data_IF_523829635558
#
_entry.id   IF_523829635558
#
_cell.length_a   1.000
_cell.length_b   1.000
_cell.length_c   1.000
_cell.angle_alpha   90.00
_cell.angle_beta   90.00
_cell.angle_gamma   90.00
#
_symmetry.space_group_name_H-M   'P 1'
#
loop_
_entity.id
_entity.type
_entity.pdbx_description
1 polymer ?
#
# COMPACT_ATOMS: atom_id res chain seq x y z
N UNK A 1 53.26 38.36 4.26
CA UNK A 1 53.41 36.99 5.41
C UNK A 1 51.22 36.45 5.24
N UNK A 2 51.72 35.74 5.05
CA UNK A 2 50.59 34.79 4.66
C UNK A 2 50.35 33.64 5.97
N UNK A 3 49.75 33.81 6.35
CA UNK A 3 49.12 32.70 7.65
C UNK A 3 48.11 31.58 6.88
N UNK A 4 48.55 30.52 6.58
CA UNK A 4 47.79 29.34 5.98
C UNK A 4 47.15 28.63 7.12
N UNK A 5 46.00 28.63 7.45
CA UNK A 5 45.11 27.81 8.59
C UNK A 5 44.51 26.93 7.82
N UNK A 6 45.87 25.47 8.69
CA UNK A 6 45.15 24.48 8.02
C UNK A 6 43.84 23.81 8.95
N UNK A 7 42.45 23.12 8.03
CA UNK A 7 41.69 22.63 9.06
C UNK A 7 41.66 21.03 8.62
N UNK A 8 41.71 20.60 10.40
CA UNK A 8 42.05 19.05 9.92
C UNK A 8 40.54 18.64 10.21
N UNK A 9 40.47 17.81 9.02
CA UNK A 9 39.06 17.42 8.98
C UNK A 9 38.90 15.62 9.87
N UNK A 10 38.44 15.75 11.19
CA UNK A 10 38.29 14.59 11.54
C UNK A 10 37.28 13.74 11.17
N UNK A 11 37.19 12.43 10.37
CA UNK A 11 36.32 11.18 10.18
C UNK A 11 36.26 10.57 11.13
N UNK A 12 34.68 10.89 12.23
CA UNK A 12 34.19 9.44 13.14
C UNK A 12 33.38 8.58 12.45
N UNK A 13 33.30 7.43 11.95
CA UNK A 13 32.81 6.63 11.26
C UNK A 13 32.01 5.91 12.39
N UNK A 14 30.69 6.83 13.08
CA UNK A 14 30.07 5.66 14.09
C UNK A 14 28.36 5.30 13.77
N UNK A 15 28.92 4.28 13.02
CA UNK A 15 27.63 2.93 13.37
C UNK A 15 26.69 2.95 14.04
N UNK A 16 25.92 3.79 14.51
CA UNK A 16 24.83 3.21 15.79
C UNK A 16 24.03 2.65 15.03
N UNK A 17 23.59 2.06 15.00
CA UNK A 17 22.23 0.60 14.70
C UNK A 17 21.34 1.13 16.36
N UNK A 18 20.44 1.95 15.05
CA UNK A 18 18.75 2.71 16.10
C UNK A 18 17.62 1.52 15.80
N UNK A 19 17.92 0.65 16.79
CA UNK A 19 16.26 -0.32 16.71
C UNK A 19 15.59 1.12 17.08
N UNK A 20 14.34 1.30 16.42
CA UNK A 20 13.63 2.40 16.03
C UNK A 20 12.60 1.64 16.97
N UNK A 21 12.52 2.05 18.41
CA UNK A 21 10.95 1.80 19.38
C UNK A 21 9.68 2.74 18.91
N UNK A 22 9.18 2.12 18.03
CA UNK A 22 8.03 3.19 17.92
C UNK A 22 7.05 3.52 18.59
N UNK A 23 7.53 4.44 19.76
CA UNK A 23 7.25 5.86 20.83
C UNK A 23 6.19 6.33 19.80
N UNK A 24 4.56 6.22 19.73
CA UNK A 24 3.58 6.58 19.50
C UNK A 24 3.59 8.66 19.96
N UNK A 25 4.28 9.16 19.27
CA UNK A 25 3.92 10.23 18.71
C UNK A 25 2.99 10.81 18.47
N UNK A 26 1.90 11.40 19.18
CA UNK A 26 0.81 12.02 18.05
C UNK A 26 1.42 12.97 17.33
N UNK A 27 1.33 12.74 16.55
CA UNK A 27 1.66 14.02 15.44
C UNK A 27 0.55 15.41 15.59
N UNK A 28 0.33 16.33 16.62
CA UNK A 28 -0.65 17.42 16.38
C UNK A 28 -0.24 17.79 15.16
N UNK A 29 -1.43 17.69 13.96
CA UNK A 29 -1.38 18.41 13.18
C UNK A 29 -2.09 19.53 13.20
N UNK A 30 -1.07 20.57 12.97
CA UNK A 30 -1.50 22.24 13.12
C UNK A 30 -2.55 22.18 12.05
N UNK A 31 -3.93 22.40 13.12
CA UNK A 31 -5.12 22.65 12.50
C UNK A 31 -4.73 24.30 11.63
N UNK A 32 -4.89 24.48 10.24
CA UNK A 32 -4.93 25.35 9.38
C UNK A 32 -6.09 26.74 9.59
N UNK A 33 -5.81 27.90 10.56
CA UNK A 33 -7.39 28.52 9.95
C UNK A 33 -7.44 29.11 9.27
N UNK A 34 -8.71 28.30 8.61
CA UNK A 34 -9.34 29.37 7.59
C UNK A 34 -10.38 30.10 7.78
N UNK A 35 -9.94 31.45 7.36
CA UNK A 35 -11.50 32.43 7.46
C UNK A 35 -11.71 32.57 6.47
N UNK A 36 -13.30 32.25 6.23
CA UNK A 36 -14.75 32.35 5.28
C UNK A 36 -14.49 34.46 5.11
N UNK A 37 -14.49 34.72 4.20
CA UNK A 37 -14.60 36.15 3.98
C UNK A 37 -15.59 36.51 2.94
N UNK A 38 -15.79 35.66 2.10
CA UNK A 38 -16.86 36.13 1.04
C UNK A 38 -17.95 34.96 1.21
N UNK A 39 -19.06 35.29 0.34
CA UNK A 39 -20.02 33.98 -0.04
C UNK A 39 -19.61 33.00 -0.46
N UNK A 40 -18.89 32.99 -1.60
CA UNK A 40 -18.50 31.80 -2.35
C UNK A 40 -17.49 31.25 -1.28
N UNK A 41 -16.20 31.41 -0.39
CA UNK A 41 -16.31 30.92 0.67
C UNK A 41 -16.65 29.88 1.53
N UNK A 42 -17.48 31.06 1.57
CA UNK A 42 -18.80 30.04 2.39
C UNK A 42 -19.51 28.79 2.09
N UNK A 43 -19.97 29.40 0.59
CA UNK A 43 -20.65 28.25 -0.06
C UNK A 43 -19.44 27.27 -0.64
N UNK A 44 -18.24 27.08 -0.69
CA UNK A 44 -17.73 26.19 -1.08
C UNK A 44 -17.27 25.45 -0.01
N UNK A 45 -16.93 26.03 1.43
CA UNK A 45 -16.69 24.90 2.61
C UNK A 45 -17.68 24.56 3.07
N UNK A 46 -19.22 24.91 3.25
CA UNK A 46 -20.22 24.21 3.52
C UNK A 46 -20.75 23.32 2.43
N UNK A 47 -20.44 23.44 1.00
CA UNK A 47 -20.03 22.03 0.36
C UNK A 47 -19.44 21.05 0.43
N UNK A 48 -17.73 21.09 0.47
CA UNK A 48 -16.95 20.24 0.93
C UNK A 48 -17.66 19.72 2.38
N UNK A 49 -18.22 19.79 3.51
CA UNK A 49 -18.36 19.60 4.56
C UNK A 49 -19.96 18.70 4.14
N UNK A 50 -21.00 19.15 3.52
CA UNK A 50 -21.83 18.41 3.02
C UNK A 50 -21.66 17.20 2.51
N UNK A 51 -20.76 16.74 1.49
CA UNK A 51 -20.25 15.73 0.79
C UNK A 51 -19.74 15.09 1.86
N UNK A 52 -19.81 14.80 3.18
CA UNK A 52 -19.13 13.63 4.23
C UNK A 52 -20.08 12.94 5.13
N UNK A 53 -21.07 13.64 4.51
CA UNK A 53 -22.52 12.89 5.31
C UNK A 53 -22.31 11.05 4.84
N UNK A 54 -22.50 10.58 5.80
CA UNK A 54 -22.13 9.15 5.98
C UNK A 54 -21.44 8.52 5.22
N UNK A 55 -19.97 9.32 5.05
CA UNK A 55 -18.50 8.89 4.83
C UNK A 55 -17.70 8.23 5.68
N UNK A 56 -18.13 8.47 6.90
CA UNK A 56 -17.54 7.55 8.44
C UNK A 56 -18.24 6.10 8.30
N UNK A 57 -19.24 5.78 8.19
CA UNK A 57 -20.02 4.47 8.27
C UNK A 57 -19.53 3.70 6.88
N UNK A 58 -19.21 4.40 6.03
CA UNK A 58 -18.71 4.07 4.79
C UNK A 58 -17.01 3.39 4.82
N UNK A 59 -16.19 4.81 5.25
CA UNK A 59 -15.41 4.27 5.68
C UNK A 59 -14.61 3.14 6.60
N UNK A 60 -15.40 2.50 7.56
CA UNK A 60 -15.67 1.80 8.66
C UNK A 60 -16.11 0.49 7.80
N UNK A 61 -17.09 0.53 7.12
CA UNK A 61 -17.70 -0.68 7.28
C UNK A 61 -17.48 -1.45 5.51
N UNK A 62 -17.05 -0.44 4.36
CA UNK A 62 -16.52 -0.79 2.83
C UNK A 62 -14.56 -0.66 3.26
N UNK A 63 -14.24 0.01 3.39
CA UNK A 63 -12.83 0.30 3.65
C UNK A 63 -12.01 -0.15 4.49
N UNK A 64 -12.70 -0.26 5.48
CA UNK A 64 -11.90 -1.22 7.03
C UNK A 64 -11.08 -0.07 7.63
N UNK A 65 -11.38 1.19 7.49
CA UNK A 65 -10.74 2.22 8.16
C UNK A 65 -11.04 2.61 10.03
N UNK A 66 -10.06 2.06 11.02
CA UNK A 66 -10.60 2.20 11.65
C UNK A 66 -9.93 3.90 12.44
N UNK A 67 -11.23 4.89 12.66
CA UNK A 67 -11.51 5.88 13.16
C UNK A 67 -10.32 6.62 14.02
N UNK A 68 -10.00 5.99 15.06
CA UNK A 68 -8.70 5.83 15.59
C UNK A 68 -7.60 6.96 14.66
N UNK A 69 -7.40 6.15 13.39
CA UNK A 69 -6.36 6.74 12.42
C UNK A 69 -6.53 7.77 11.49
N UNK A 70 -8.12 8.39 11.75
CA UNK A 70 -8.96 9.47 11.00
C UNK A 70 -7.84 10.60 10.55
N UNK A 71 -6.79 10.97 11.42
CA UNK A 71 -5.73 11.85 11.14
C UNK A 71 -4.92 11.68 9.66
N UNK A 72 -4.76 9.69 10.33
CA UNK A 72 -3.76 9.55 8.79
C UNK A 72 -4.42 9.43 7.65
N UNK A 73 -6.02 8.95 7.88
CA UNK A 73 -6.66 9.30 6.21
C UNK A 73 -6.65 10.70 6.02
N UNK A 74 -6.55 11.51 6.59
CA UNK A 74 -6.92 12.81 6.29
C UNK A 74 -5.29 13.45 5.52
N UNK A 75 -4.44 12.72 6.18
CA UNK A 75 -3.25 13.20 5.77
C UNK A 75 -2.63 12.27 4.20
N UNK A 76 -3.79 11.52 4.02
CA UNK A 76 -3.35 10.66 2.48
C UNK A 76 -4.29 11.22 1.65
N UNK A 77 -5.55 11.92 2.29
CA UNK A 77 -6.67 12.88 1.40
C UNK A 77 -5.76 13.81 1.17
N UNK A 78 -4.80 14.83 1.55
CA UNK A 78 -4.33 16.09 1.30
C UNK A 78 -2.98 15.88 0.50
N UNK A 79 -2.64 14.86 0.77
CA UNK A 79 -1.42 14.28 -0.20
C UNK A 79 -1.62 14.45 -1.79
N UNK A 80 -2.66 13.64 -1.53
CA UNK A 80 -3.55 12.82 -3.26
C UNK A 80 -3.91 14.19 -3.97
N UNK A 81 -4.98 15.14 -3.33
CA UNK A 81 -4.94 16.77 -3.25
C UNK A 81 -3.88 17.21 -3.97
N UNK A 82 -2.99 17.56 -2.96
CA UNK A 82 -1.72 18.26 -3.65
C UNK A 82 -0.81 17.55 -4.55
N UNK A 83 -0.56 16.43 -4.64
CA UNK A 83 0.03 15.78 -5.58
C UNK A 83 -0.13 15.65 -7.33
N UNK A 84 -1.65 15.95 -7.13
CA UNK A 84 -3.09 16.37 -8.36
C UNK A 84 -2.70 15.34 -9.26
N UNK A 85 -1.84 15.64 -10.59
CA UNK A 85 -1.64 14.65 -11.61
C UNK A 85 -0.52 13.85 -11.90
N UNK A 86 0.32 14.04 -10.50
CA UNK A 86 1.65 13.08 -10.89
C UNK A 86 1.51 11.95 -10.82
N UNK A 87 2.31 11.27 -11.84
CA UNK A 87 2.17 10.03 -12.32
C UNK A 87 3.15 9.10 -11.56
N UNK A 88 3.97 9.51 -10.81
CA UNK A 88 4.43 8.46 -9.72
C UNK A 88 3.38 8.08 -8.24
N UNK A 89 2.95 9.72 -8.31
CA UNK A 89 2.08 9.66 -7.45
C UNK A 89 0.57 8.69 -7.43
N UNK A 90 0.06 8.45 -8.99
CA UNK A 90 -0.97 7.71 -9.25
C UNK A 90 -0.53 6.10 -9.18
N UNK A 91 0.63 5.90 -9.63
CA UNK A 91 1.69 5.00 -10.37
C UNK A 91 1.28 3.76 -8.70
N UNK A 92 2.27 5.13 -7.94
CA UNK A 92 2.08 4.24 -6.01
C UNK A 92 0.65 4.08 -5.73
N UNK A 93 -0.57 4.72 -5.54
CA UNK A 93 -1.84 4.97 -5.11
C UNK A 93 -2.62 3.27 -5.91
N UNK A 94 -2.45 3.52 -6.99
CA UNK A 94 -2.70 2.07 -7.59
C UNK A 94 -2.06 0.74 -7.08
N UNK A 95 -0.91 0.70 -7.07
CA UNK A 95 -0.26 -0.10 -6.42
C UNK A 95 -0.38 -0.35 -5.03
N UNK A 96 -1.09 0.40 -4.08
CA UNK A 96 -1.59 0.03 -2.95
C UNK A 96 -3.34 -0.30 -3.12
N UNK A 97 -3.82 0.03 -3.82
CA UNK A 97 -5.30 -0.98 -4.29
C UNK A 97 -5.05 -2.31 -4.71
N UNK A 98 -4.29 -2.62 -5.86
CA UNK A 98 -4.09 -3.92 -6.21
C UNK A 98 -3.16 -4.68 -5.08
N UNK A 99 -2.53 -4.29 -4.30
CA UNK A 99 -2.02 -4.82 -3.35
C UNK A 99 -3.02 -5.40 -2.10
N UNK A 100 -4.20 -4.65 -1.47
CA UNK A 100 -5.23 -5.13 -0.76
C UNK A 100 -6.27 -5.66 -2.03
N UNK A 101 -6.74 -5.61 -3.10
CA UNK A 101 -7.54 -6.50 -4.02
C UNK A 101 -6.81 -7.96 -4.04
N UNK A 102 -5.76 -8.27 -4.16
CA UNK A 102 -4.75 -9.61 -3.89
C UNK A 102 -4.56 -9.71 -2.40
N UNK A 103 -4.27 -9.23 -1.41
CA UNK A 103 -4.55 -9.95 0.14
C UNK A 103 -5.85 -10.04 0.39
N UNK A 104 -6.69 -9.29 0.36
CA UNK A 104 -8.01 -9.43 0.63
C UNK A 104 -8.99 -10.47 -0.11
N UNK A 105 -9.01 -10.51 -1.39
CA UNK A 105 -9.80 -11.52 -2.49
C UNK A 105 -9.11 -12.62 -2.65
N UNK A 106 -7.51 -12.15 -4.07
CA UNK A 106 -7.43 -13.07 -5.13
C UNK A 106 -6.33 -14.36 -4.10
N UNK A 107 -5.67 -13.70 -3.37
CA UNK A 107 -4.36 -15.08 -2.78
C UNK A 107 -5.57 -15.74 -1.91
N UNK A 108 -6.33 -15.06 -1.06
CA UNK A 108 -7.65 -16.09 0.05
C UNK A 108 -8.12 -17.41 -1.07
N UNK A 109 -8.84 -16.72 -2.56
CA UNK A 109 -9.32 -17.56 -3.20
C UNK A 109 -8.70 -18.83 -3.67
N UNK A 110 -7.39 -17.99 -4.36
CA UNK A 110 -5.99 -19.31 -4.91
C UNK A 110 -5.61 -20.30 -3.79
N UNK A 111 -5.35 -19.73 -2.62
CA UNK A 111 -5.42 -20.63 -1.24
C UNK A 111 -6.61 -21.89 -0.81
N UNK A 112 -7.59 -21.13 -1.40
CA UNK A 112 -8.93 -21.98 -0.86
C UNK A 112 -9.02 -23.10 -2.02
N UNK A 113 -8.67 -22.63 -3.19
CA UNK A 113 -8.80 -24.01 -4.04
C UNK A 113 -7.69 -25.03 -4.21
N UNK A 114 -6.56 -25.07 -3.39
CA UNK A 114 -5.66 -25.84 -3.06
C UNK A 114 -5.34 -26.15 -1.65
N UNK A 115 -6.98 -26.23 -0.72
CA UNK A 115 -7.21 -26.48 0.34
C UNK A 115 -7.45 -27.99 0.46
N UNK A 116 -6.82 -28.76 1.20
CA UNK A 116 -6.53 -30.82 0.89
C UNK A 116 -5.79 -31.00 -0.32
N UNK A 117 -5.19 -30.28 -1.16
CA UNK A 117 -4.17 -30.67 -2.01
C UNK A 117 -2.74 -30.74 -1.40
N UNK A 118 -2.32 -31.30 -1.92
CA UNK A 118 -0.59 -32.45 -1.30
C UNK A 118 0.35 -30.27 -1.09
N UNK A 119 -0.03 -29.59 -2.04
CA UNK A 119 0.84 -28.26 -2.01
C UNK A 119 -0.05 -27.43 -1.57
N UNK A 120 0.62 -26.15 -1.15
CA UNK A 120 -0.28 -25.59 -0.66
C UNK A 120 0.66 -23.95 -1.80
N UNK A 121 -0.35 -22.54 -1.69
CA UNK A 121 0.52 -21.61 -2.22
C UNK A 121 0.45 -20.57 -0.86
N UNK A 122 2.24 -20.17 -1.06
CA UNK A 122 2.47 -19.49 -0.51
C UNK A 122 2.31 -17.96 -0.57
N UNK A 123 2.23 -17.19 -0.25
CA UNK A 123 1.77 -15.91 0.23
C UNK A 123 2.64 -14.83 -0.32
N UNK A 124 3.89 -15.03 0.72
CA UNK A 124 5.28 -14.20 -0.10
C UNK A 124 5.68 -14.83 -1.06
N UNK A 125 5.44 -15.84 -1.91
CA UNK A 125 6.26 -16.23 -3.25
C UNK A 125 5.17 -15.76 -4.76
N UNK A 126 3.72 -15.58 -3.34
CA UNK A 126 2.85 -15.15 -4.51
C UNK A 126 3.05 -14.16 -5.07
N UNK A 127 3.39 -12.91 -3.95
CA UNK A 127 3.67 -11.84 -3.77
C UNK A 127 4.95 -11.23 -4.56
N UNK A 128 5.94 -11.93 -4.58
CA UNK A 128 6.89 -11.77 -5.48
C UNK A 128 6.69 -12.32 -7.02
N UNK A 129 6.05 -13.44 -7.14
CA UNK A 129 6.07 -13.65 -8.78
C UNK A 129 5.12 -12.58 -9.38
N UNK A 130 4.06 -11.90 -8.39
CA UNK A 130 3.19 -11.03 -8.99
C UNK A 130 4.20 -9.74 -9.58
N UNK A 131 4.88 -9.04 -8.80
CA UNK A 131 5.72 -8.08 -9.11
C UNK A 131 6.98 -8.50 -9.75
N UNK A 132 7.51 -9.81 -10.02
CA UNK A 132 8.42 -10.07 -10.35
C UNK A 132 7.82 -9.78 -12.30
N UNK A 133 6.66 -10.56 -12.37
CA UNK A 133 5.91 -10.73 -13.72
C UNK A 133 5.25 -9.34 -14.10
N UNK A 134 5.05 -8.12 -13.27
CA UNK A 134 5.14 -6.94 -13.47
C UNK A 134 6.27 -6.08 -13.88
N UNK A 135 7.50 -6.29 -13.32
CA UNK A 135 8.87 -6.05 -13.79
C UNK A 135 9.60 -6.77 -15.09
N UNK A 136 9.04 -7.42 -15.68
CA UNK A 136 9.66 -8.49 -16.76
C UNK A 136 10.32 -9.64 -16.06
N UNK A 137 10.47 -9.93 -15.20
CA UNK A 137 11.54 -10.47 -14.54
C UNK A 137 11.34 -12.10 -14.87
N UNK A 138 12.17 -12.54 -15.56
CA UNK A 138 12.26 -13.84 -16.32
C UNK A 138 13.02 -14.59 -15.77
N UNK A 139 13.73 -14.67 -14.72
CA UNK A 139 14.90 -15.07 -14.37
C UNK A 139 14.40 -16.63 -13.41
N UNK A 140 13.23 -16.62 -12.81
CA UNK A 140 12.73 -18.22 -12.32
C UNK A 140 11.31 -18.62 -13.35
N UNK A 141 10.74 -17.83 -13.92
CA UNK A 141 10.04 -18.28 -14.78
C UNK A 141 9.60 -17.17 -16.38
N UNK A 142 8.77 -17.64 -17.18
CA UNK A 142 8.79 -17.12 -18.08
C UNK A 142 7.24 -16.86 -18.46
N UNK A 143 6.15 -15.98 -18.42
CA UNK A 143 4.76 -15.52 -18.05
C UNK A 143 4.05 -16.99 -18.65
N UNK A 144 4.35 -17.45 -19.74
CA UNK A 144 3.83 -18.08 -21.07
C UNK A 144 4.32 -19.97 -19.79
N UNK A 145 5.40 -19.93 -19.14
CA UNK A 145 5.66 -20.99 -18.27
C UNK A 145 4.96 -21.30 -17.08
N UNK A 146 5.00 -20.51 -16.41
CA UNK A 146 3.97 -19.87 -15.42
C UNK A 146 2.81 -20.45 -15.36
N UNK A 147 2.03 -19.80 -16.31
CA UNK A 147 0.90 -19.30 -16.37
C UNK A 147 0.49 -21.33 -17.07
N UNK A 148 1.10 -22.09 -18.03
CA UNK A 148 0.64 -23.21 -17.97
C UNK A 148 0.75 -24.62 -16.76
N UNK A 149 2.30 -24.08 -16.34
CA UNK A 149 2.29 -24.63 -14.66
C UNK A 149 1.43 -24.18 -13.71
N UNK A 150 0.77 -23.18 -13.86
CA UNK A 150 -0.29 -23.03 -12.61
C UNK A 150 -1.55 -23.84 -13.17
N UNK A 151 -2.18 -23.93 -14.37
CA UNK A 151 -3.19 -24.66 -15.12
C UNK A 151 -3.24 -25.88 -14.68
N UNK A 152 -1.84 -26.38 -15.27
CA UNK A 152 -1.82 -28.12 -14.89
C UNK A 152 -1.89 -28.51 -13.43
N UNK A 153 -1.25 -27.63 -12.66
CA UNK A 153 -1.64 -27.77 -11.34
C UNK A 153 -3.24 -28.15 -10.62
N UNK A 154 -3.55 -26.66 -11.24
CA UNK A 154 -5.45 -26.76 -10.95
C UNK A 154 -5.96 -27.81 -11.54
N UNK A 155 -5.65 -28.66 -12.31
CA UNK A 155 -6.29 -29.40 -13.47
C UNK A 155 -6.40 -30.77 -12.83
N UNK A 156 -4.61 -30.90 -11.96
CA UNK A 156 -4.36 -32.40 -11.76
C UNK A 156 -4.97 -32.11 -10.15
N UNK A 157 -4.78 -31.02 -9.44
CA UNK A 157 -5.84 -31.09 -7.87
C UNK A 157 -7.13 -31.15 -8.22
N UNK A 158 -7.69 -30.66 -9.07
CA UNK A 158 -9.27 -30.58 -9.27
C UNK A 158 -9.81 -32.46 -9.51
N UNK A 159 -9.03 -33.01 -10.61
CA UNK A 159 -9.10 -34.13 -10.98
C UNK A 159 -8.83 -35.36 -9.06
N UNK A 160 -7.80 -34.61 -8.73
CA UNK A 160 -7.28 -35.79 -7.37
C UNK A 160 -8.60 -35.53 -6.75
N UNK A 161 -9.51 -34.28 -6.16
CA UNK A 161 -10.56 -33.79 -5.24
C UNK A 161 -11.50 -34.90 -5.88
N UNK A 162 -12.28 -34.95 -6.97
CA UNK A 162 -12.81 -35.52 -7.81
C UNK A 162 -12.90 -37.05 -7.58
N UNK A 163 -11.82 -37.61 -7.84
CA UNK A 163 -11.58 -38.94 -8.05
C UNK A 163 -11.41 -39.78 -6.34
N UNK A 164 -11.72 -38.75 -5.46
CA UNK A 164 -12.06 -38.69 -3.86
C UNK A 164 -13.17 -39.24 -3.00
N UNK A 165 -14.24 -39.15 -3.90
CA UNK A 165 -15.52 -38.40 -3.79
C UNK A 165 -16.55 -39.77 -4.28
#
# INVERSE_FOLDING_TARGET
MKKIMMIALALVAGASLHTAHAGKKKVAQKKETVVLVTPSDSLSYAAGMSFTNGLIPFLKQQQGVDTAYMADFIRGFREAIQAGGNPQFKAYAAGIQIADQLKGRMLPDIQKEFTDSPDSVVASLFYQGFADALMQDTTLFKQTDADAYFKTRRTADKKAKEDKL
#
